data_IF_806731046541
#
_entry.id   IF_806731046541
#
_cell.length_a   1.000
_cell.length_b   1.000
_cell.length_c   1.000
_cell.angle_alpha   90.00
_cell.angle_beta   90.00
_cell.angle_gamma   90.00
#
_symmetry.space_group_name_H-M   'P 1'
#
loop_
_entity.id
_entity.type
_entity.pdbx_description
1 polymer ?
#
# COMPACT_ATOMS: atom_id res chain seq x y z
N UNK A 1 23.86 9.99 1.06
CA UNK A 1 24.45 8.29 0.76
C UNK A 1 23.08 7.48 0.59
N UNK A 2 22.83 6.58 -0.36
CA UNK A 2 21.54 5.64 -0.52
C UNK A 2 21.89 4.43 0.05
N UNK A 3 21.49 3.78 1.06
CA UNK A 3 21.29 2.72 1.65
C UNK A 3 20.91 1.45 1.09
N UNK A 4 21.71 0.72 0.80
CA UNK A 4 21.31 -0.64 0.35
C UNK A 4 20.50 -1.37 1.40
N UNK A 5 19.09 -1.84 1.02
CA UNK A 5 18.55 -2.44 1.92
C UNK A 5 18.09 -3.68 1.14
N UNK A 6 18.95 -4.48 0.34
CA UNK A 6 18.77 -5.63 -0.23
C UNK A 6 19.12 -6.94 0.67
N UNK A 7 18.58 -7.48 0.60
CA UNK A 7 18.06 -8.70 1.85
C UNK A 7 17.72 -8.29 3.32
N UNK A 8 17.51 -7.21 3.37
CA UNK A 8 16.86 -6.36 4.49
C UNK A 8 15.57 -6.39 4.58
N UNK A 9 15.15 -6.09 5.98
CA UNK A 9 13.59 -5.74 6.46
C UNK A 9 13.79 -5.00 7.43
N UNK A 10 12.31 -4.20 7.79
CA UNK A 10 12.26 -3.73 8.86
C UNK A 10 11.50 -4.47 9.79
N UNK A 11 11.71 -4.52 11.20
CA UNK A 11 10.83 -5.13 12.01
C UNK A 11 10.42 -4.55 13.36
N UNK A 12 8.81 -4.24 13.12
CA UNK A 12 7.99 -3.57 14.73
C UNK A 12 7.84 -4.60 15.44
N UNK A 13 8.72 -4.98 15.98
CA UNK A 13 8.31 -6.27 17.33
C UNK A 13 7.13 -6.43 18.19
N UNK A 14 6.45 -5.09 18.69
CA UNK A 14 5.39 -4.97 18.88
C UNK A 14 4.53 -3.63 18.75
N UNK A 15 3.61 -3.54 19.37
CA UNK A 15 2.41 -2.46 18.77
C UNK A 15 3.15 -1.32 19.66
N UNK A 16 2.89 0.29 18.99
CA UNK A 16 3.40 1.44 18.98
C UNK A 16 2.87 2.33 18.72
N UNK A 17 2.89 3.60 18.96
CA UNK A 17 1.98 5.12 18.00
C UNK A 17 3.25 5.26 17.51
N UNK A 18 4.30 5.32 17.74
CA UNK A 18 5.53 5.65 17.28
C UNK A 18 6.89 5.07 16.30
N UNK A 19 6.30 3.65 16.62
CA UNK A 19 7.48 2.91 15.48
C UNK A 19 7.49 3.06 14.09
N UNK A 20 7.66 3.89 13.62
CA UNK A 20 7.57 4.31 11.77
C UNK A 20 9.00 4.42 10.86
N UNK A 21 8.73 3.71 9.76
CA UNK A 21 9.83 4.41 8.84
C UNK A 21 9.15 5.02 7.75
N UNK A 22 9.95 6.29 7.80
CA UNK A 22 9.45 7.12 6.77
C UNK A 22 10.50 6.93 5.58
N UNK A 23 9.64 7.27 4.33
CA UNK A 23 10.44 7.01 3.00
C UNK A 23 10.00 8.67 2.27
N UNK A 24 11.27 9.06 1.93
CA UNK A 24 10.83 10.31 0.62
C UNK A 24 11.16 9.65 -0.61
N UNK A 25 9.62 10.52 -1.23
CA UNK A 25 9.85 10.08 -2.63
C UNK A 25 10.46 11.12 -3.50
N UNK A 26 11.30 10.28 -3.99
CA UNK A 26 12.05 11.26 -5.00
C UNK A 26 11.62 11.10 -6.56
N UNK A 27 10.60 11.43 -6.55
CA UNK A 27 9.70 12.07 -7.90
C UNK A 27 9.26 13.98 -8.03
N UNK A 28 9.88 14.01 -9.43
CA UNK A 28 9.55 15.29 -9.63
C UNK A 28 8.15 15.24 -10.50
N UNK A 29 7.21 16.22 -10.16
CA UNK A 29 5.93 16.51 -10.55
C UNK A 29 4.91 15.56 -10.13
N UNK A 30 3.65 15.75 -9.77
CA UNK A 30 2.31 14.80 -9.55
C UNK A 30 2.54 13.61 -10.13
N UNK A 31 1.90 12.53 -9.35
CA UNK A 31 2.20 11.12 -10.26
C UNK A 31 0.43 11.27 -10.77
N UNK A 32 0.62 10.73 -12.26
CA UNK A 32 -0.69 10.05 -12.78
C UNK A 32 -1.06 8.81 -13.05
N UNK A 33 -0.24 8.00 -12.10
CA UNK A 33 -0.10 6.42 -12.13
C UNK A 33 0.83 6.03 -11.27
N UNK A 34 0.81 4.54 -11.06
CA UNK A 34 2.19 4.59 -9.42
C UNK A 34 1.36 2.60 -9.68
N UNK A 35 2.63 2.25 -9.48
CA UNK A 35 2.83 0.80 -9.01
C UNK A 35 3.12 0.68 -7.68
N UNK A 36 2.83 -0.11 -6.53
CA UNK A 36 3.47 -0.20 -5.31
C UNK A 36 3.66 -1.69 -5.07
N UNK A 37 4.84 -2.29 -4.44
CA UNK A 37 5.11 -3.56 -4.30
C UNK A 37 6.10 -3.51 -3.11
N UNK A 38 5.44 -4.40 -1.88
CA UNK A 38 6.32 -5.03 -1.20
C UNK A 38 5.94 -6.26 -0.33
N UNK A 39 6.83 -7.05 0.50
CA UNK A 39 6.53 -8.05 1.28
C UNK A 39 6.48 -7.44 2.50
N UNK A 40 5.39 -8.44 3.21
CA UNK A 40 5.17 -8.27 4.32
C UNK A 40 5.20 -9.86 5.05
N UNK A 41 4.99 -9.39 6.66
CA UNK A 41 4.80 -10.85 7.35
C UNK A 41 4.43 -10.78 9.08
N UNK A 42 2.92 -11.39 9.33
CA UNK A 42 2.86 -11.17 10.38
C UNK A 42 1.33 -12.10 10.52
N UNK A 43 1.37 -11.79 12.64
CA UNK A 43 0.54 -12.43 12.87
C UNK A 43 -0.81 -11.78 13.55
N UNK A 44 -0.92 -10.12 12.73
CA UNK A 44 -2.10 -9.74 13.47
C UNK A 44 -3.37 -9.93 12.04
N UNK A 45 -4.75 -9.91 13.40
CA UNK A 45 -5.52 -10.47 12.65
C UNK A 45 -6.57 -9.46 12.49
N UNK A 46 -6.15 -8.11 13.46
CA UNK A 46 -6.82 -6.58 13.03
C UNK A 46 -6.53 -5.79 12.14
N UNK A 47 -7.30 -5.12 11.91
CA UNK A 47 -6.81 -4.02 10.48
C UNK A 47 -5.57 -3.13 11.14
N UNK A 48 -4.62 -3.17 9.61
CA UNK A 48 -3.02 -2.14 9.69
C UNK A 48 -3.08 -1.68 8.14
N UNK A 49 -1.89 -0.87 8.37
CA UNK A 49 -1.70 -0.53 7.05
C UNK A 49 -0.51 -1.00 7.00
N UNK A 50 0.07 -1.03 5.30
CA UNK A 50 0.85 -1.86 4.96
C UNK A 50 1.82 -0.44 4.43
N UNK A 51 1.42 0.09 3.57
CA UNK A 51 1.77 0.96 2.90
C UNK A 51 0.94 2.57 3.53
N UNK A 52 1.29 3.45 3.33
CA UNK A 52 0.55 4.95 3.54
C UNK A 52 1.23 6.41 3.54
N UNK A 53 1.15 6.74 2.26
CA UNK A 53 1.25 8.26 1.86
C UNK A 53 0.28 9.24 2.10
N UNK A 54 0.90 10.33 2.70
CA UNK A 54 -0.04 11.44 2.96
C UNK A 54 0.69 12.60 2.14
N UNK A 55 -0.24 13.62 2.19
CA UNK A 55 0.29 14.72 1.30
C UNK A 55 -0.54 15.84 2.07
N UNK A 56 -0.04 16.97 2.05
CA UNK A 56 -0.23 18.45 3.33
C UNK A 56 -1.90 18.14 3.27
N UNK A 57 -2.71 17.84 1.57
CA UNK A 57 -3.87 18.28 1.53
C UNK A 57 -4.51 17.02 1.76
N UNK A 58 -4.55 16.08 1.96
CA UNK A 58 -5.09 14.60 2.27
C UNK A 58 -3.84 13.57 2.58
N UNK A 59 -4.48 13.22 4.10
CA UNK A 59 -3.80 12.31 5.01
C UNK A 59 -3.86 10.41 3.78
N UNK A 60 -4.78 10.64 3.35
CA UNK A 60 -5.03 9.30 2.41
C UNK A 60 -4.82 9.19 0.90
N UNK A 61 -3.97 10.10 0.65
CA UNK A 61 -3.51 10.13 -0.40
C UNK A 61 -3.24 9.05 -1.51
N UNK A 62 -2.39 7.89 -1.17
CA UNK A 62 -2.06 6.38 -1.16
C UNK A 62 -2.64 5.98 0.03
N UNK A 63 -3.31 4.65 0.14
CA UNK A 63 -3.32 4.03 1.30
C UNK A 63 -3.53 2.28 0.74
N UNK A 64 -2.34 1.55 1.04
CA UNK A 64 -3.00 -0.09 0.88
C UNK A 64 -3.03 -0.34 2.59
N UNK A 65 -4.09 -1.12 2.48
CA UNK A 65 -4.63 -1.17 3.70
C UNK A 65 -4.75 -2.63 3.92
N UNK A 66 -4.87 -3.42 5.02
CA UNK A 66 -5.02 -4.72 5.76
C UNK A 66 -6.74 -5.06 6.48
N UNK A 67 -7.72 -4.91 5.96
CA UNK A 67 -8.88 -4.70 6.45
C UNK A 67 -8.52 -5.86 7.74
N UNK A 68 -8.52 -6.76 6.82
CA UNK A 68 -8.69 -8.16 8.01
C UNK A 68 -7.94 -9.42 6.77
N UNK A 69 -7.93 -11.01 7.60
CA UNK A 69 -7.65 -11.67 6.70
C UNK A 69 -8.95 -11.90 5.37
N UNK A 70 -7.76 -11.67 4.18
CA UNK A 70 -8.62 -12.34 2.67
C UNK A 70 -9.23 -10.80 2.54
N UNK A 71 -8.99 -9.68 3.06
CA UNK A 71 -9.69 -8.53 2.71
C UNK A 71 -8.15 -7.37 2.85
N UNK A 72 -8.34 -6.34 1.45
CA UNK A 72 -7.33 -5.39 1.29
C UNK A 72 -7.88 -3.92 1.04
N UNK A 73 -7.77 -2.89 1.16
CA UNK A 73 -8.25 -2.03 0.72
C UNK A 73 -7.25 -0.65 0.03
N UNK A 74 -7.76 -0.41 -1.46
CA UNK A 74 -6.64 0.83 -1.90
C UNK A 74 -7.11 2.06 -2.26
N UNK A 75 -7.15 3.49 -0.99
CA UNK A 75 -7.49 4.08 -1.17
C UNK A 75 -6.53 5.29 -2.42
N UNK A 76 -6.64 6.04 -2.63
CA UNK A 76 -5.99 7.15 -3.54
C UNK A 76 -7.37 8.02 -3.77
N UNK A 77 -6.77 9.21 -3.30
CA UNK A 77 -7.37 10.95 -3.12
C UNK A 77 -8.22 10.84 -1.88
N UNK A 78 -7.98 10.42 -0.77
CA UNK A 78 -9.00 10.07 -0.49
C UNK A 78 -10.40 8.97 -0.35
N UNK A 79 -10.34 8.20 -1.51
CA UNK A 79 -11.63 7.31 -2.40
C UNK A 79 -11.24 5.66 -2.06
N UNK A 80 -11.53 4.98 -2.03
CA UNK A 80 -11.62 3.81 -1.35
C UNK A 80 -11.96 2.43 -1.98
N UNK A 81 -11.32 1.55 -2.78
CA UNK A 81 -11.88 0.22 -3.38
C UNK A 81 -11.30 -0.70 -2.61
N UNK A 82 -12.02 -1.93 -1.97
CA UNK A 82 -12.12 -3.18 -1.05
C UNK A 82 -11.72 -4.06 -2.10
N UNK A 83 -10.75 -4.75 -2.12
CA UNK A 83 -10.72 -5.91 -2.64
C UNK A 83 -10.65 -7.62 -1.48
N UNK A 84 -11.39 -8.83 -2.29
CA UNK A 84 -11.37 -9.72 -1.17
C UNK A 84 -11.00 -11.21 -2.19
N UNK A 85 -10.22 -11.42 -1.24
CA UNK A 85 -9.59 -13.05 -1.98
C UNK A 85 -9.91 -14.09 -1.09
N UNK A 86 -9.41 -15.39 -1.10
CA UNK A 86 -9.78 -16.30 -0.30
C UNK A 86 -8.40 -16.30 0.59
N UNK A 87 -8.84 -16.60 1.77
CA UNK A 87 -7.84 -16.40 2.91
C UNK A 87 -6.68 -17.29 2.67
N UNK A 88 -6.49 -18.88 2.38
CA UNK A 88 -6.07 -19.95 1.53
C UNK A 88 -4.72 -18.89 0.36
N UNK A 89 -5.38 -18.10 -0.21
CA UNK A 89 -4.26 -17.66 -1.09
C UNK A 89 -2.73 -16.79 -0.35
N UNK A 90 -3.11 -16.49 0.72
CA UNK A 90 -1.54 -15.83 2.05
C UNK A 90 -1.99 -16.81 2.99
N UNK A 91 -0.77 -17.76 3.33
CA UNK A 91 -0.90 -18.72 4.50
C UNK A 91 -0.71 -17.70 5.58
N UNK A 92 -1.28 -17.90 7.15
CA UNK A 92 -0.79 -17.50 8.11
C UNK A 92 0.21 -18.50 8.46
N UNK A 93 1.29 -17.33 8.80
CA UNK A 93 2.62 -18.25 9.13
C UNK A 93 3.90 -18.29 7.58
N UNK A 94 3.43 -17.54 6.72
CA UNK A 94 4.31 -16.95 5.83
C UNK A 94 4.66 -15.63 5.29
N UNK A 95 4.95 -15.41 4.62
CA UNK A 95 5.28 -13.56 3.82
C UNK A 95 4.34 -13.82 2.69
N UNK A 96 3.82 -12.59 2.71
CA UNK A 96 2.67 -12.22 1.79
C UNK A 96 3.39 -10.97 0.94
N UNK A 97 3.50 -11.45 -0.72
CA UNK A 97 4.13 -10.00 -1.49
C UNK A 97 2.75 -10.00 -2.02
N UNK A 98 2.64 -8.44 -1.97
CA UNK A 98 1.17 -7.81 -2.69
C UNK A 98 1.80 -6.34 -3.43
N UNK A 99 1.03 -6.58 -4.62
CA UNK A 99 1.06 -5.35 -5.30
C UNK A 99 0.16 -4.26 -5.95
N UNK A 100 0.03 -2.93 -6.05
CA UNK A 100 -1.28 -2.60 -6.27
C UNK A 100 -0.59 -1.56 -7.54
N UNK A 101 -1.63 -1.01 -8.22
CA UNK A 101 -1.63 -0.32 -9.19
C UNK A 101 -2.91 0.37 -9.18
N UNK A 102 -2.63 1.57 -9.58
CA UNK A 102 -3.58 2.64 -10.35
C UNK A 102 -2.86 3.61 -11.77
N UNK A 103 -4.24 4.28 -12.37
CA UNK A 103 -4.06 4.68 -13.45
C UNK A 103 -4.86 5.56 -13.26
N UNK A 104 -4.52 6.78 -13.42
CA UNK A 104 -5.35 8.27 -13.80
C UNK A 104 -6.13 8.09 -15.27
N UNK A 105 -5.88 7.90 -16.07
CA UNK A 105 -6.38 8.39 -17.67
C UNK A 105 -7.48 7.25 -18.05
N UNK A 106 -7.79 6.06 -16.95
CA UNK A 106 -8.41 5.32 -16.90
C UNK A 106 -9.38 4.79 -15.73
N UNK A 107 -8.68 5.07 -14.48
CA UNK A 107 -9.33 4.90 -13.23
C UNK A 107 -9.48 3.87 -12.45
N UNK A 108 -8.43 2.73 -13.51
CA UNK A 108 -8.22 1.10 -13.51
C UNK A 108 -7.15 1.32 -11.82
N UNK A 109 -7.51 0.78 -10.90
CA UNK A 109 -7.34 0.08 -9.79
C UNK A 109 -6.75 -1.56 -10.10
N UNK A 110 -5.25 -2.22 -9.70
CA UNK A 110 -5.48 -3.52 -9.73
C UNK A 110 -4.73 -4.15 -8.25
N UNK A 111 -4.54 -5.23 -8.44
CA UNK A 111 -3.93 -5.70 -6.70
C UNK A 111 -3.24 -7.48 -7.31
N UNK A 112 -2.60 -7.45 -6.87
CA UNK A 112 -1.98 -8.73 -6.86
C UNK A 112 -1.42 -9.42 -5.51
N UNK A 113 -2.06 -10.50 -5.34
CA UNK A 113 -1.82 -10.99 -4.16
C UNK A 113 -0.93 -12.45 -4.54
N UNK A 114 0.89 -12.45 -3.63
CA UNK A 114 1.10 -13.34 -4.37
C UNK A 114 1.37 -13.51 -5.64
N UNK A 115 1.70 -12.38 -6.50
CA UNK A 115 1.43 -12.62 -8.08
C UNK A 115 0.01 -12.74 -8.75
N UNK A 116 -0.74 -13.18 -7.97
CA UNK A 116 -1.87 -13.78 -8.49
C UNK A 116 -2.13 -11.96 -8.82
N UNK A 117 -3.09 -11.86 -10.02
CA UNK A 117 -4.41 -10.86 -9.87
C UNK A 117 -5.50 -10.80 -9.73
N UNK A 118 -6.08 -9.48 -9.01
CA UNK A 118 -7.82 -9.92 -8.28
C UNK A 118 -8.49 -8.98 -9.39
N UNK A 119 -9.84 -9.37 -9.40
CA UNK A 119 -10.74 -8.05 -10.54
C UNK A 119 -10.02 -6.74 -10.50
N UNK A 120 -10.19 -6.01 -11.20
CA UNK A 120 -9.81 -4.73 -11.52
C UNK A 120 -10.79 -4.16 -11.26
N UNK A 121 -10.65 -3.05 -10.27
CA UNK A 121 -11.63 -2.08 -10.28
C UNK A 121 -11.14 -0.24 -10.60
N UNK A 122 -12.62 0.04 -10.46
CA UNK A 122 -13.03 1.57 -11.01
C UNK A 122 -12.13 2.25 -9.70
N UNK A 123 -11.61 3.59 -9.39
CA UNK A 123 -11.15 4.04 -8.54
C UNK A 123 -10.40 5.80 -9.17
N UNK A 124 -10.92 6.91 -8.81
CA UNK A 124 -10.57 7.93 -9.42
C UNK A 124 -9.91 8.26 -10.56
N UNK A 125 -10.14 8.24 -11.34
CA UNK A 125 -10.16 8.22 -13.21
C UNK A 125 -10.46 9.95 -12.91
N UNK A 126 -8.99 10.31 -14.18
CA UNK A 126 -8.46 11.61 -13.89
C UNK A 126 -7.63 12.43 -12.58
N UNK A 127 -7.99 11.58 -11.74
CA UNK A 127 -7.14 12.33 -10.69
C UNK A 127 -5.48 12.76 -10.40
N UNK A 128 -5.38 13.49 -9.88
CA UNK A 128 -3.43 13.84 -9.76
C UNK A 128 -3.02 13.62 -8.61
N UNK A 129 -2.10 12.64 -8.19
CA UNK A 129 -1.42 11.98 -7.01
C UNK A 129 -0.42 13.48 -6.83
N UNK A 130 -0.19 14.12 -5.99
CA UNK A 130 0.08 15.03 -4.99
C UNK A 130 2.02 14.28 -5.24
N UNK A 131 3.06 14.85 -5.14
CA UNK A 131 4.11 14.46 -5.32
C UNK A 131 4.87 15.19 -3.78
N UNK A 132 3.99 15.94 -2.96
CA UNK A 132 4.60 16.55 -1.63
C UNK A 132 3.90 15.82 -0.75
N UNK A 133 4.19 14.87 -0.40
CA UNK A 133 4.17 13.81 0.55
C UNK A 133 4.91 13.25 1.22
N UNK A 134 5.07 12.19 2.26
CA UNK A 134 5.78 11.42 2.65
C UNK A 134 5.28 10.28 2.86
N UNK A 135 6.00 9.11 2.87
CA UNK A 135 5.73 7.62 3.00
C UNK A 135 5.89 6.89 4.12
N UNK A 136 5.07 6.33 4.79
CA UNK A 136 5.16 5.52 6.25
C UNK A 136 4.72 4.20 6.14
N UNK A 137 5.66 3.58 6.77
CA UNK A 137 5.13 2.25 6.97
C UNK A 137 5.17 1.80 8.53
N UNK A 138 4.13 0.90 9.06
CA UNK A 138 4.10 0.46 10.34
C UNK A 138 3.53 1.52 11.20
N UNK A 139 2.60 1.98 10.84
CA UNK A 139 1.62 2.65 11.78
C UNK A 139 0.14 1.73 12.22
#
# INVERSE_FOLDING_TARGET
PHTDIEGQVFVFPKESADAQVILNMNHNGPLQNFTVCLRYFTDLTRPYSLFSYATWATDNEILLFKDKPGVLSLTVGGEEVVFSFPENTGSRGSWEHICASWESATGIAELWVNGNPLPRKGLQKGYSVSNQGVIVLGQ
#
